data_IF_018327303230
#
_entry.id   IF_018327303230
#
_cell.length_a   1.000
_cell.length_b   1.000
_cell.length_c   1.000
_cell.angle_alpha   90.00
_cell.angle_beta   90.00
_cell.angle_gamma   90.00
#
_symmetry.space_group_name_H-M   'P 1'
#
loop_
_entity.id
_entity.type
_entity.pdbx_description
1 polymer ?
#
# COMPACT_ATOMS: atom_id res chain seq x y z
N UNK A 1 17.95 10.50 -17.29
CA UNK A 1 18.24 9.56 -16.56
C UNK A 1 18.36 9.68 -15.14
N UNK A 2 17.81 8.88 -14.28
CA UNK A 2 17.80 9.32 -12.37
C UNK A 2 18.87 9.19 -11.76
N UNK A 3 19.89 9.08 -12.53
CA UNK A 3 21.31 9.03 -11.15
C UNK A 3 21.36 8.74 -10.29
N UNK A 4 20.70 7.98 -9.99
CA UNK A 4 20.89 7.02 -8.58
C UNK A 4 21.40 5.24 -9.04
N UNK A 5 22.12 5.12 -8.09
CA UNK A 5 23.19 4.11 -7.88
C UNK A 5 21.78 2.52 -8.55
N UNK A 6 22.57 1.90 -8.99
CA UNK A 6 21.78 0.47 -9.50
C UNK A 6 22.41 -0.57 -9.09
N UNK A 7 21.98 -1.72 -8.17
CA UNK A 7 22.49 -2.29 -7.71
C UNK A 7 22.17 -3.93 -8.06
N UNK A 8 22.72 -4.57 -9.17
CA UNK A 8 22.31 -6.12 -9.56
C UNK A 8 22.66 -7.07 -8.29
N UNK A 9 21.65 -8.18 -8.27
CA UNK A 9 21.79 -8.80 -7.26
C UNK A 9 20.84 -10.29 -7.79
N UNK A 10 21.48 -11.49 -7.88
CA UNK A 10 21.22 -12.80 -7.95
C UNK A 10 19.98 -12.82 -7.07
N UNK A 11 18.24 -13.21 -7.39
CA UNK A 11 17.58 -13.49 -6.04
C UNK A 11 17.51 -14.86 -5.56
N UNK A 12 18.24 -15.87 -6.27
CA UNK A 12 18.68 -17.05 -5.67
C UNK A 12 19.85 -16.98 -4.51
N UNK A 13 20.77 -16.17 -4.15
CA UNK A 13 21.14 -15.80 -3.26
C UNK A 13 21.09 -15.12 -2.04
N UNK A 14 20.33 -15.89 -0.96
CA UNK A 14 19.52 -14.57 -0.12
C UNK A 14 20.59 -13.92 0.44
N UNK A 15 21.51 -14.01 1.07
CA UNK A 15 22.73 -13.46 1.52
C UNK A 15 23.15 -12.46 0.75
N UNK A 16 23.21 -12.33 -0.48
CA UNK A 16 23.57 -11.59 -1.55
C UNK A 16 22.76 -10.25 -1.70
N UNK A 17 20.86 -10.74 -1.18
CA UNK A 17 20.12 -10.02 -1.63
C UNK A 17 19.89 -9.18 0.12
N UNK A 18 20.37 -9.78 1.08
CA UNK A 18 20.65 -9.17 2.48
C UNK A 18 21.36 -7.86 2.42
N UNK A 19 22.47 -8.07 1.98
CA UNK A 19 23.93 -7.11 1.89
C UNK A 19 23.17 -6.47 0.91
N UNK A 20 22.77 -6.67 -0.23
CA UNK A 20 22.32 -5.56 -1.06
C UNK A 20 21.05 -4.30 -0.79
N UNK A 21 20.06 -5.02 0.33
CA UNK A 21 19.30 -4.22 0.62
C UNK A 21 19.85 -3.89 1.88
N UNK A 22 20.42 -3.76 3.14
CA UNK A 22 21.10 -3.44 3.62
C UNK A 22 21.91 -2.11 3.73
N UNK A 23 22.71 -1.94 2.18
CA UNK A 23 24.06 -1.18 1.31
C UNK A 23 23.05 -0.24 0.86
N UNK A 24 21.30 -0.58 0.12
CA UNK A 24 20.29 0.11 -0.44
C UNK A 24 20.11 1.24 0.60
N UNK A 25 19.81 0.99 2.28
CA UNK A 25 19.09 1.52 3.23
C UNK A 25 20.10 2.27 3.99
N UNK A 26 21.63 2.05 3.85
CA UNK A 26 22.32 2.45 4.34
C UNK A 26 22.71 3.71 3.39
N UNK A 27 22.83 3.75 2.14
CA UNK A 27 23.10 4.83 1.31
C UNK A 27 21.92 5.94 0.89
N UNK A 28 20.64 5.12 1.29
CA UNK A 28 19.18 6.13 1.07
C UNK A 28 19.63 6.55 2.68
N UNK A 29 19.53 6.76 3.63
CA UNK A 29 19.90 7.42 4.84
C UNK A 29 21.15 8.08 4.59
N UNK A 30 22.36 7.54 4.08
CA UNK A 30 23.57 8.81 4.40
C UNK A 30 23.26 9.48 3.47
N UNK A 31 22.78 9.48 1.83
CA UNK A 31 22.91 10.57 0.90
C UNK A 31 21.50 10.89 0.30
N UNK A 32 20.64 10.91 1.27
CA UNK A 32 19.19 11.32 1.03
C UNK A 32 18.74 11.23 -0.75
N UNK A 33 18.85 10.02 -0.95
CA UNK A 33 18.99 9.99 -2.69
C UNK A 33 18.37 8.11 -2.76
N UNK A 34 17.49 8.56 -4.10
CA UNK A 34 16.96 6.98 -4.19
C UNK A 34 18.43 5.99 -5.09
N UNK A 35 17.65 4.89 -4.52
CA UNK A 35 18.82 3.51 -5.20
C UNK A 35 17.48 2.88 -5.42
N UNK A 36 18.56 1.94 -6.51
CA UNK A 36 17.78 0.87 -7.55
C UNK A 36 18.17 -0.05 -7.16
N UNK A 37 17.32 -1.17 -6.87
CA UNK A 37 18.00 -2.55 -6.44
C UNK A 37 17.66 -3.74 -7.44
N UNK A 38 18.10 -4.03 -8.76
CA UNK A 38 17.51 -5.13 -9.82
C UNK A 38 17.91 -6.30 -9.36
N UNK A 39 16.67 -6.99 -9.52
CA UNK A 39 17.13 -8.13 -8.17
C UNK A 39 16.51 -9.41 -9.69
N UNK A 40 17.35 -9.99 -10.33
CA UNK A 40 17.29 -10.68 -11.23
C UNK A 40 16.86 -12.28 -10.27
N UNK A 41 15.72 -12.81 -11.01
CA UNK A 41 14.90 -13.72 -10.23
C UNK A 41 14.16 -13.88 -11.60
N UNK A 42 13.12 -15.31 -11.38
CA UNK A 42 12.54 -16.19 -12.53
C UNK A 42 11.25 -16.64 -11.80
N UNK A 43 10.18 -16.36 -12.49
CA UNK A 43 8.45 -17.01 -12.06
C UNK A 43 8.36 -18.24 -12.45
N UNK A 44 8.37 -19.16 -11.42
CA UNK A 44 8.53 -21.03 -11.60
C UNK A 44 7.58 -21.65 -11.71
N UNK A 45 5.88 -20.83 -11.41
CA UNK A 45 4.84 -21.04 -11.77
C UNK A 45 4.12 -20.23 -12.97
N UNK A 46 2.75 -20.78 -13.45
CA UNK A 46 2.00 -20.17 -14.29
C UNK A 46 1.56 -18.66 -13.95
N UNK A 47 0.67 -17.86 -14.52
CA UNK A 47 -0.05 -17.10 -13.86
C UNK A 47 -1.15 -17.29 -12.84
N UNK A 48 -1.76 -18.65 -13.08
CA UNK A 48 -2.48 -18.76 -11.73
C UNK A 48 -2.69 -20.45 -11.71
N UNK A 49 -3.39 -21.09 -10.90
CA UNK A 49 -2.75 -22.61 -10.70
C UNK A 49 -3.84 -23.66 -11.91
N UNK A 50 -4.38 -23.26 -13.07
CA UNK A 50 -4.47 -23.92 -14.48
C UNK A 50 -3.37 -23.34 -15.19
N UNK A 51 -2.67 -22.32 -15.41
CA UNK A 51 -1.49 -22.00 -16.35
C UNK A 51 -0.48 -22.96 -16.20
N UNK A 52 -0.16 -23.06 -17.26
CA UNK A 52 1.14 -23.98 -18.18
C UNK A 52 1.94 -22.97 -18.84
N UNK A 53 3.04 -22.35 -17.95
CA UNK A 53 3.88 -21.72 -19.09
C UNK A 53 4.63 -21.98 -19.99
N UNK A 54 4.70 -23.88 -19.64
CA UNK A 54 5.76 -24.22 -20.64
C UNK A 54 4.91 -24.37 -22.17
N UNK A 55 3.46 -24.10 -22.19
CA UNK A 55 3.09 -23.62 -23.70
C UNK A 55 3.70 -22.35 -24.51
N UNK A 56 4.27 -21.48 -23.90
CA UNK A 56 4.46 -20.24 -24.59
C UNK A 56 6.08 -20.28 -24.21
N UNK A 57 6.69 -20.74 -23.01
CA UNK A 57 8.45 -20.67 -23.15
C UNK A 57 8.40 -21.61 -23.05
N UNK A 58 8.69 -23.02 -23.45
CA UNK A 58 9.54 -24.36 -23.26
C UNK A 58 10.51 -24.38 -22.71
N UNK A 59 11.19 -23.60 -23.52
CA UNK A 59 12.88 -23.54 -23.09
C UNK A 59 13.17 -22.86 -22.21
N UNK A 60 12.78 -22.11 -21.68
CA UNK A 60 12.46 -21.33 -20.01
C UNK A 60 12.52 -22.69 -19.19
N UNK A 61 11.46 -22.60 -19.40
CA UNK A 61 10.27 -23.96 -18.32
C UNK A 61 10.94 -25.25 -18.18
N UNK A 62 11.88 -26.10 -19.41
CA UNK A 62 12.88 -26.87 -19.04
C UNK A 62 14.11 -26.98 -18.10
N UNK A 63 14.47 -25.54 -18.21
CA UNK A 63 15.69 -24.97 -17.41
C UNK A 63 14.80 -24.66 -15.43
N UNK A 64 14.15 -23.97 -15.97
CA UNK A 64 13.23 -23.80 -14.80
C UNK A 64 13.06 -25.02 -13.45
N UNK A 65 12.40 -26.08 -14.85
CA UNK A 65 12.13 -26.88 -13.66
C UNK A 65 13.11 -27.61 -13.07
N UNK A 66 14.23 -28.13 -13.78
CA UNK A 66 15.58 -28.71 -13.25
C UNK A 66 16.11 -27.78 -12.37
N UNK A 67 15.98 -26.68 -12.25
CA UNK A 67 16.22 -25.80 -11.67
C UNK A 67 16.31 -26.17 -9.78
N UNK A 68 17.09 -25.83 -8.79
CA UNK A 68 16.90 -26.14 -7.82
C UNK A 68 16.69 -25.20 -6.61
N UNK A 69 15.31 -24.98 -6.30
CA UNK A 69 14.74 -23.61 -5.88
C UNK A 69 16.09 -22.92 -4.67
N UNK A 70 15.67 -21.56 -4.52
CA UNK A 70 16.37 -20.76 -3.73
C UNK A 70 16.86 -21.32 -1.97
N UNK A 71 15.74 -21.80 -1.54
CA UNK A 71 16.31 -22.94 -0.38
C UNK A 71 17.06 -23.85 -0.37
N UNK A 72 16.55 -24.90 -1.63
CA UNK A 72 17.32 -25.69 -1.44
C UNK A 72 18.91 -25.74 -1.77
N UNK A 73 18.92 -24.94 -2.64
CA UNK A 73 20.44 -23.96 -3.16
C UNK A 73 21.56 -23.79 -1.89
N UNK A 74 20.61 -23.07 -0.98
CA UNK A 74 21.07 -22.22 -0.25
C UNK A 74 21.06 -22.94 1.41
N UNK A 75 20.48 -24.06 1.47
CA UNK A 75 21.02 -25.31 2.44
C UNK A 75 21.84 -25.57 2.20
N UNK A 76 22.28 -26.55 1.17
CA UNK A 76 23.27 -26.81 0.63
C UNK A 76 24.45 -26.10 1.02
N UNK A 77 24.49 -24.93 0.68
CA UNK A 77 25.42 -23.94 0.65
C UNK A 77 26.04 -23.24 2.03
N UNK A 78 25.36 -23.46 3.01
CA UNK A 78 25.25 -23.37 4.17
C UNK A 78 26.06 -24.67 4.77
N UNK A 79 25.70 -25.82 4.24
CA UNK A 79 26.12 -27.37 5.05
C UNK A 79 27.61 -26.96 4.27
N UNK A 80 28.07 -26.75 2.91
CA UNK A 80 29.36 -27.43 2.34
C UNK A 80 30.27 -26.67 2.59
N UNK A 81 29.66 -25.14 3.66
CA UNK A 81 30.60 -24.09 4.01
C UNK A 81 30.74 -24.75 6.37
N UNK A 82 29.94 -25.41 6.33
CA UNK A 82 30.02 -25.81 7.59
C UNK A 82 29.17 -24.70 8.28
N UNK A 83 28.51 -24.06 7.99
CA UNK A 83 27.67 -23.13 8.62
C UNK A 83 26.49 -23.77 9.58
N UNK A 84 25.86 -24.48 8.88
CA UNK A 84 24.97 -25.30 9.83
C UNK A 84 25.00 -27.32 9.54
N UNK A 85 24.63 -28.09 10.09
CA UNK A 85 25.21 -29.39 9.94
C UNK A 85 23.75 -29.84 9.19
N UNK A 86 23.92 -30.99 8.66
CA UNK A 86 22.25 -31.59 7.98
C UNK A 86 21.30 -31.84 8.64
N UNK A 87 21.54 -32.40 9.85
CA UNK A 87 21.17 -32.61 10.89
C UNK A 87 20.17 -31.18 11.18
N UNK A 88 20.96 -29.65 11.61
CA UNK A 88 20.43 -28.37 11.80
C UNK A 88 19.01 -28.45 10.72
N UNK A 89 19.89 -28.57 9.40
CA UNK A 89 18.71 -28.33 7.77
C UNK A 89 17.84 -29.16 7.78
N UNK A 90 17.52 -30.11 8.23
CA UNK A 90 16.25 -30.82 8.58
C UNK A 90 15.60 -31.02 9.51
N UNK A 91 16.03 -30.39 10.77
CA UNK A 91 15.15 -30.37 11.99
C UNK A 91 14.79 -29.23 11.82
N UNK A 92 15.06 -28.13 10.94
CA UNK A 92 14.56 -26.29 10.25
C UNK A 92 13.35 -26.85 9.45
N UNK A 93 13.39 -27.60 8.76
CA UNK A 93 12.77 -28.17 7.84
C UNK A 93 11.67 -28.32 8.51
N UNK A 94 12.00 -29.86 9.06
CA UNK A 94 10.50 -30.33 10.09
C UNK A 94 9.97 -29.69 11.21
N UNK A 95 10.29 -28.54 11.85
CA UNK A 95 9.65 -27.44 12.61
C UNK A 95 9.00 -26.84 11.60
N UNK A 96 9.64 -26.47 10.44
CA UNK A 96 8.46 -25.42 9.92
C UNK A 96 7.34 -26.00 8.99
N UNK A 97 7.82 -27.59 8.78
CA UNK A 97 6.15 -28.34 7.81
C UNK A 97 5.57 -28.72 9.34
N UNK A 98 6.02 -28.75 10.42
CA UNK A 98 5.19 -29.21 11.60
C UNK A 98 3.78 -27.69 12.48
N UNK A 99 4.92 -26.54 11.85
CA UNK A 99 4.20 -24.96 11.81
C UNK A 99 3.02 -25.28 11.09
N UNK A 100 3.03 -25.20 9.68
CA UNK A 100 2.06 -25.48 8.72
C UNK A 100 1.05 -26.54 9.30
N UNK A 101 1.54 -28.01 9.26
CA UNK A 101 0.59 -28.56 9.49
C UNK A 101 -0.79 -28.45 10.96
N UNK A 102 0.03 -27.87 11.63
CA UNK A 102 -0.56 -27.21 13.31
C UNK A 102 -1.72 -26.13 12.16
N UNK A 103 -1.37 -24.85 11.92
CA UNK A 103 -2.39 -23.97 11.31
C UNK A 103 -3.26 -24.58 10.23
N UNK A 104 -2.77 -25.57 9.26
CA UNK A 104 -3.90 -26.57 8.15
C UNK A 104 -5.07 -26.99 9.29
N UNK A 105 -4.48 -28.05 10.58
CA UNK A 105 -5.62 -28.99 11.04
C UNK A 105 -6.41 -28.29 11.92
N UNK A 106 -6.04 -26.16 12.83
CA UNK A 106 -6.44 -25.59 13.17
C UNK A 106 -7.49 -24.90 12.26
N UNK A 107 -7.22 -24.82 11.43
CA UNK A 107 -8.24 -24.03 9.58
C UNK A 107 -9.19 -25.08 9.17
N UNK A 108 -8.73 -26.32 9.47
CA UNK A 108 -9.79 -27.50 9.65
C UNK A 108 -10.62 -27.96 10.40
N UNK A 109 -10.36 -27.50 11.99
CA UNK A 109 -11.38 -27.76 12.75
C UNK A 109 -11.95 -26.50 12.82
N UNK A 110 -11.75 -25.37 12.21
CA UNK A 110 -13.02 -24.02 12.37
C UNK A 110 -13.63 -24.29 11.27
N UNK A 111 -12.96 -24.83 10.19
CA UNK A 111 -14.59 -25.35 9.11
C UNK A 111 -15.55 -26.32 9.57
N UNK A 112 -15.33 -27.63 10.36
CA UNK A 112 -15.94 -28.51 10.96
C UNK A 112 -17.03 -27.83 11.94
N UNK A 113 -16.30 -26.96 12.39
CA UNK A 113 -17.35 -25.76 13.29
C UNK A 113 -18.15 -25.00 13.08
N UNK A 114 -18.49 -24.91 12.01
CA UNK A 114 -18.81 -24.14 11.20
C UNK A 114 -18.50 -22.24 10.88
N UNK A 115 -17.28 -22.36 11.99
CA UNK A 115 -16.38 -21.20 12.09
C UNK A 115 -16.05 -21.58 10.42
N UNK A 116 -16.37 -20.62 9.89
CA UNK A 116 -15.61 -20.45 8.59
C UNK A 116 -14.59 -19.25 9.35
N UNK A 117 -13.37 -19.28 9.13
CA UNK A 117 -12.45 -18.55 9.19
C UNK A 117 -12.41 -17.90 7.90
N UNK A 118 -13.54 -17.17 8.08
CA UNK A 118 -13.73 -15.67 7.74
C UNK A 118 -12.84 -15.02 8.16
N UNK A 119 -11.91 -14.24 7.98
CA UNK A 119 -11.34 -13.18 7.80
C UNK A 119 -12.39 -12.26 7.89
N UNK A 120 -13.50 -12.97 8.33
CA UNK A 120 -14.37 -11.68 8.33
C UNK A 120 -13.94 -11.06 9.65
N UNK A 121 -13.94 -9.86 9.32
CA UNK A 121 -14.45 -8.75 10.45
C UNK A 121 -15.46 -9.46 11.02
N UNK A 122 -15.33 -9.57 12.58
CA UNK A 122 -16.88 -10.03 13.17
C UNK A 122 -17.41 -9.11 12.75
N UNK A 123 -18.83 -9.25 13.03
CA UNK A 123 -20.05 -8.60 12.16
C UNK A 123 -19.53 -7.38 13.53
N UNK A 124 -18.94 -7.78 14.67
CA UNK A 124 -19.12 -6.41 15.46
C UNK A 124 -18.11 -5.55 15.14
N UNK A 125 -17.24 -5.54 13.80
CA UNK A 125 -16.49 -4.45 13.33
C UNK A 125 -17.44 -4.05 12.19
N UNK A 126 -18.50 -4.58 11.56
CA UNK A 126 -19.33 -3.64 11.47
C UNK A 126 -19.73 -2.37 12.14
N UNK A 127 -19.94 -1.12 11.21
CA UNK A 127 -19.82 0.20 11.55
C UNK A 127 -21.41 -0.17 12.85
N UNK A 128 -21.07 0.38 14.16
CA UNK A 128 -22.27 0.08 14.99
C UNK A 128 -23.36 0.82 14.74
N UNK A 129 -24.45 -0.15 14.86
CA UNK A 129 -25.68 0.93 14.33
C UNK A 129 -25.89 1.79 15.68
N UNK A 130 -25.81 3.30 15.25
CA UNK A 130 -25.80 4.51 15.74
C UNK A 130 -24.22 5.14 15.75
N UNK A 131 -23.52 4.99 15.49
CA UNK A 131 -22.06 5.56 15.49
C UNK A 131 -22.72 6.80 14.67
N UNK A 132 -22.20 8.05 15.88
CA UNK A 132 -22.44 9.19 15.42
C UNK A 132 -20.88 9.37 14.46
N UNK A 133 -20.96 9.41 13.23
CA UNK A 133 -19.63 10.11 12.69
C UNK A 133 -19.97 11.75 12.24
N UNK A 134 -21.14 12.35 12.64
CA UNK A 134 -21.06 13.72 12.44
C UNK A 134 -19.59 14.28 12.89
N UNK A 135 -19.15 15.36 11.79
CA UNK A 135 -17.67 16.38 12.12
C UNK A 135 -18.73 17.55 12.32
N UNK A 136 -18.19 18.76 13.72
CA UNK A 136 -18.23 19.91 13.61
C UNK A 136 -18.43 20.74 12.10
N UNK A 137 -19.65 21.53 12.08
CA UNK A 137 -19.34 22.98 10.99
C UNK A 137 -17.96 23.21 10.29
N UNK A 138 -17.79 23.80 11.75
CA UNK A 138 -16.73 24.88 12.27
C UNK A 138 -15.67 24.10 11.57
N UNK A 139 -14.96 22.71 11.51
CA UNK A 139 -14.12 21.68 11.11
C UNK A 139 -14.51 21.80 9.22
N UNK A 140 -15.50 21.68 9.16
CA UNK A 140 -15.84 21.05 7.64
C UNK A 140 -15.32 22.70 6.64
N UNK A 141 -15.83 23.95 7.43
CA UNK A 141 -15.62 25.17 7.04
C UNK A 141 -13.88 25.26 6.68
N UNK A 142 -12.95 24.77 7.69
CA UNK A 142 -11.72 24.84 7.75
C UNK A 142 -10.90 24.16 6.83
N UNK A 143 -11.72 22.89 6.35
CA UNK A 143 -11.37 21.59 5.98
C UNK A 143 -11.23 22.62 4.27
N UNK A 144 -12.63 23.38 3.86
CA UNK A 144 -12.85 24.13 2.49
C UNK A 144 -11.92 25.31 2.51
N UNK A 145 -11.67 25.80 3.55
CA UNK A 145 -10.89 26.80 3.38
C UNK A 145 -9.27 26.66 3.31
N UNK A 146 -9.09 25.41 3.41
CA UNK A 146 -7.52 24.85 3.60
C UNK A 146 -7.05 24.86 1.79
N UNK A 147 -8.22 24.66 1.22
CA UNK A 147 -7.83 24.63 -0.09
C UNK A 147 -7.15 25.30 -0.91
N UNK A 148 -7.60 27.36 -0.01
CA UNK A 148 -7.28 28.11 -0.37
C UNK A 148 -5.80 29.30 0.06
N UNK A 149 -5.88 28.76 1.32
CA UNK A 149 -4.87 29.13 2.24
C UNK A 149 -3.35 28.29 1.43
N UNK A 150 -3.09 28.96 0.21
CA UNK A 150 -2.05 28.29 -0.42
C UNK A 150 -0.89 29.27 -0.41
N UNK A 151 0.27 29.04 0.00
CA UNK A 151 1.52 29.72 -0.11
C UNK A 151 1.96 30.96 -0.99
N UNK A 152 2.38 32.09 -0.07
CA UNK A 152 2.70 33.27 -0.74
C UNK A 152 2.72 33.42 -2.23
N UNK A 153 2.51 33.75 -3.13
CA UNK A 153 3.20 33.55 -4.43
C UNK A 153 3.05 32.08 -4.99
N UNK A 154 1.88 31.45 -4.67
CA UNK A 154 1.65 30.31 -5.05
C UNK A 154 0.59 30.54 -6.19
N UNK A 155 0.78 30.11 -7.53
CA UNK A 155 -0.10 30.07 -8.89
C UNK A 155 -1.05 28.36 -8.75
N UNK A 156 -2.09 28.41 -8.48
CA UNK A 156 -2.93 27.02 -8.91
C UNK A 156 -3.32 27.21 -10.44
N UNK A 157 -2.96 26.32 -10.87
CA UNK A 157 -3.38 26.29 -12.69
C UNK A 157 -5.12 26.29 -12.92
N UNK A 158 -5.42 27.38 -13.48
CA UNK A 158 -6.62 28.05 -13.92
C UNK A 158 -8.11 27.46 -14.07
N UNK A 159 -7.36 25.57 -14.39
CA UNK A 159 -8.86 24.66 -14.56
C UNK A 159 -8.93 24.46 -13.05
N UNK A 160 -7.86 24.05 -12.09
CA UNK A 160 -8.08 23.80 -10.82
C UNK A 160 -8.65 24.87 -9.97
N UNK A 161 -7.93 26.08 -9.78
CA UNK A 161 -8.79 27.17 -9.07
C UNK A 161 -10.23 27.33 -8.99
N UNK A 162 -11.36 27.21 -9.98
CA UNK A 162 -12.22 27.09 -9.46
C UNK A 162 -13.03 25.82 -9.11
N UNK A 163 -12.21 24.55 -9.09
CA UNK A 163 -12.92 23.53 -8.47
C UNK A 163 -12.30 23.07 -6.86
N UNK A 164 -11.57 24.55 -6.40
CA UNK A 164 -10.66 24.76 -5.25
C UNK A 164 -12.01 25.79 -4.62
N UNK A 165 -12.18 26.70 -5.07
CA UNK A 165 -13.66 27.84 -5.02
C UNK A 165 -14.55 27.14 -4.21
N UNK A 166 -15.18 26.19 -5.63
CA UNK A 166 -16.15 25.61 -5.38
C UNK A 166 -16.07 24.49 -4.29
N UNK A 167 -15.54 24.12 -3.70
CA UNK A 167 -14.91 22.99 -2.79
C UNK A 167 -15.61 24.11 -1.36
N UNK A 168 -14.81 25.19 -1.12
CA UNK A 168 -14.76 26.09 0.07
C UNK A 168 -16.23 26.30 -0.44
N UNK A 169 -17.05 26.60 -1.13
CA UNK A 169 -18.54 27.45 -1.49
C UNK A 169 -19.52 26.29 -0.65
N UNK A 170 -19.52 25.06 -1.56
CA UNK A 170 -19.40 23.20 -0.60
C UNK A 170 -19.46 23.13 1.07
N UNK A 171 -18.41 23.92 1.44
CA UNK A 171 -18.38 23.54 2.80
C UNK A 171 -19.11 24.44 3.68
N UNK A 172 -19.24 25.58 3.06
CA UNK A 172 -20.66 26.90 4.00
C UNK A 172 -21.73 26.43 3.44
N UNK A 173 -22.02 26.11 2.21
CA UNK A 173 -23.59 25.91 1.69
C UNK A 173 -24.02 24.40 1.70
N UNK A 174 -22.86 23.50 1.61
CA UNK A 174 -23.72 22.25 1.37
C UNK A 174 -24.17 21.86 0.02
N UNK A 175 -24.78 21.03 -0.21
CA UNK A 175 -24.50 20.58 -1.68
C UNK A 175 -23.10 19.56 -1.85
N UNK A 176 -22.30 19.16 -0.86
CA UNK A 176 -21.20 18.20 -0.67
C UNK A 176 -21.29 17.44 -2.41
N UNK A 177 -21.01 17.38 -3.33
CA UNK A 177 -19.80 16.47 -4.24
C UNK A 177 -19.44 15.08 -3.82
N UNK A 178 -19.51 14.04 -4.53
CA UNK A 178 -18.20 12.76 -3.37
C UNK A 178 -16.84 13.39 -3.35
N UNK A 179 -16.40 13.95 -4.48
CA UNK A 179 -15.27 14.05 -4.47
C UNK A 179 -14.96 14.82 -2.70
N UNK A 180 -15.46 15.75 -2.91
CA UNK A 180 -15.00 17.01 -1.54
C UNK A 180 -15.56 16.34 -0.22
N UNK A 181 -16.64 14.93 -0.12
CA UNK A 181 -17.70 14.46 0.87
C UNK A 181 -15.62 13.22 1.34
N UNK A 182 -15.50 12.78 0.15
CA UNK A 182 -13.97 11.64 0.74
C UNK A 182 -12.98 13.22 1.63
N UNK A 183 -12.81 14.05 0.59
CA UNK A 183 -11.60 14.77 1.67
C UNK A 183 -12.18 15.55 2.73
N UNK A 184 -13.28 15.81 2.96
CA UNK A 184 -13.53 16.00 4.72
C UNK A 184 -13.46 14.88 5.36
N UNK A 185 -13.94 13.81 4.83
CA UNK A 185 -13.38 12.57 5.91
C UNK A 185 -12.04 12.44 6.08
N UNK A 186 -11.34 12.52 5.07
CA UNK A 186 -9.89 12.62 5.17
C UNK A 186 -9.31 13.66 5.59
N UNK A 187 -9.92 14.90 5.72
CA UNK A 187 -9.06 15.87 6.44
C UNK A 187 -9.79 15.74 7.92
N UNK A 188 -10.69 15.47 8.24
CA UNK A 188 -11.23 15.23 9.78
C UNK A 188 -10.11 14.28 10.40
N UNK A 189 -10.42 13.12 9.76
CA UNK A 189 -9.08 12.11 10.59
C UNK A 189 -7.88 12.66 11.37
N UNK A 190 -7.18 13.55 9.96
CA UNK A 190 -5.81 14.46 9.87
C UNK A 190 -6.03 15.35 11.07
N UNK A 191 -7.47 15.94 11.14
CA UNK A 191 -7.67 17.19 12.76
C UNK A 191 -7.93 16.47 13.95
N UNK A 192 -8.12 14.78 13.70
CA UNK A 192 -8.20 14.76 14.76
C UNK A 192 -7.06 13.24 15.49
N UNK A 193 -5.50 14.14 14.53
CA UNK A 193 -4.23 13.30 14.83
C UNK A 193 -4.23 12.09 13.98
N UNK A 194 -5.41 11.65 13.19
CA UNK A 194 -4.45 10.43 12.22
C UNK A 194 -3.87 10.43 11.40
N UNK A 195 -2.85 9.32 11.12
CA UNK A 195 -2.02 9.44 10.05
C UNK A 195 -3.04 8.70 8.91
N UNK A 196 -3.20 9.13 8.01
CA UNK A 196 -3.68 8.99 6.71
C UNK A 196 -3.07 9.06 5.56
N UNK A 197 -3.00 7.47 4.68
CA UNK A 197 -2.08 7.05 4.05
C UNK A 197 -3.24 7.17 2.89
N UNK A 198 -3.13 7.23 1.23
CA UNK A 198 -3.66 6.73 0.34
C UNK A 198 -2.75 6.73 -1.06
N UNK A 199 -3.19 5.73 -1.36
CA UNK A 199 -2.36 5.09 -2.61
C UNK A 199 -3.28 4.87 -3.90
N UNK A 200 -2.33 4.86 -4.90
CA UNK A 200 -3.21 4.49 -6.20
C UNK A 200 -2.52 5.41 -7.57
N UNK A 201 -3.09 4.27 -8.38
CA UNK A 201 -2.39 5.20 -9.99
C UNK A 201 -3.62 6.80 -10.31
N UNK A 202 -2.63 7.77 -10.32
CA UNK A 202 -2.91 9.17 -10.50
C UNK A 202 -4.28 9.64 -9.35
N UNK A 203 -3.66 8.73 -7.51
CA UNK A 203 -4.35 9.31 -6.77
C UNK A 203 -4.40 11.07 -6.36
N UNK A 204 -3.18 11.45 -6.48
CA UNK A 204 -2.65 12.45 -6.05
C UNK A 204 -3.80 13.82 -6.69
N UNK A 205 -4.44 13.66 -7.94
CA UNK A 205 -5.20 14.10 -8.69
C UNK A 205 -6.76 13.69 -8.62
N UNK A 206 -6.77 12.43 -8.54
CA UNK A 206 -7.48 10.95 -8.89
C UNK A 206 -7.93 11.10 -10.61
N UNK A 207 -8.02 9.85 -11.02
CA UNK A 207 -8.41 8.89 -12.00
C UNK A 207 -9.41 10.40 -13.25
N UNK A 208 -10.07 10.81 -12.68
CA UNK A 208 -11.05 11.40 -13.49
C UNK A 208 -10.80 13.22 -12.97
N UNK A 209 -9.55 13.86 -12.19
CA UNK A 209 -9.57 14.94 -11.90
C UNK A 209 -10.40 15.89 -10.68
N UNK A 210 -10.75 14.63 -10.27
CA UNK A 210 -11.74 14.83 -8.90
C UNK A 210 -10.99 15.39 -8.00
N UNK A 211 -10.14 14.80 -7.41
CA UNK A 211 -9.26 14.37 -6.04
C UNK A 211 -8.76 15.98 -5.68
N UNK A 212 -7.68 16.48 -6.08
CA UNK A 212 -6.71 17.15 -6.30
C UNK A 212 -6.06 17.34 -4.94
N UNK A 213 -6.26 16.31 -4.08
CA UNK A 213 -5.36 16.60 -2.65
C UNK A 213 -4.11 16.85 -2.56
N UNK A 214 -3.48 17.21 -3.60
CA UNK A 214 -2.06 17.74 -4.36
C UNK A 214 -2.31 18.53 -5.33
N UNK A 215 -1.56 19.94 -4.85
CA UNK A 215 -1.90 21.23 -6.20
C UNK A 215 -0.44 21.56 -5.98
N UNK A 216 0.20 21.76 -7.47
CA UNK A 216 1.19 21.32 -7.97
C UNK A 216 0.97 23.12 -8.55
N UNK A 217 1.85 24.05 -7.92
CA UNK A 217 2.42 25.72 -8.34
C UNK A 217 2.64 25.49 -10.03
N UNK A 218 1.79 26.48 -10.92
CA UNK A 218 1.94 26.12 -12.58
C UNK A 218 3.54 27.04 -12.91
N UNK A 219 3.92 27.60 -12.13
CA UNK A 219 5.49 28.74 -12.37
C UNK A 219 6.80 27.60 -12.11
N UNK A 220 6.47 27.29 -10.83
CA UNK A 220 7.66 26.64 -9.91
C UNK A 220 7.70 25.16 -9.79
N UNK A 221 6.17 24.43 -10.03
CA UNK A 221 6.50 23.14 -9.81
C UNK A 221 6.22 22.65 -8.01
N UNK A 222 6.42 23.58 -7.45
CA UNK A 222 5.71 23.48 -5.94
C UNK A 222 4.95 22.88 -5.64
N UNK A 223 4.73 21.50 -4.45
CA UNK A 223 3.25 21.19 -3.98
C UNK A 223 2.97 21.71 -3.11
N UNK A 224 1.68 21.91 -3.07
CA UNK A 224 0.87 22.47 -1.92
C UNK A 224 -0.03 20.96 -1.43
N UNK A 225 0.03 20.84 -0.01
CA UNK A 225 -1.02 19.87 0.23
C UNK A 225 -2.03 20.52 0.98
N UNK A 226 -3.36 20.35 1.03
CA UNK A 226 -4.33 21.40 1.69
C UNK A 226 -4.40 20.88 2.91
N UNK A 227 -4.35 19.11 3.42
CA UNK A 227 -4.69 18.32 4.43
C UNK A 227 -3.79 18.37 5.39
N UNK A 228 -2.76 18.56 4.91
CA UNK A 228 -1.78 19.01 6.03
C UNK A 228 -1.62 20.03 6.71
N UNK A 229 -2.67 21.40 6.46
CA UNK A 229 -3.06 22.06 6.64
C UNK A 229 -3.45 21.52 8.62
N UNK A 230 -4.62 20.56 8.40
CA UNK A 230 -5.27 20.25 9.03
C UNK A 230 -4.50 19.58 10.57
N UNK A 231 -2.94 19.26 10.79
CA UNK A 231 -2.18 18.75 11.21
C UNK A 231 -2.19 19.72 12.74
N UNK A 232 -2.49 21.07 12.38
CA UNK A 232 -2.13 22.32 13.14
C UNK A 232 -3.77 22.54 13.55
N UNK A 233 -3.84 22.75 14.98
CA UNK A 233 -5.37 23.09 15.29
C UNK A 233 -4.97 24.68 15.21
N UNK A 234 -6.31 25.40 15.79
CA UNK A 234 -6.32 26.69 15.18
C UNK A 234 -5.48 27.77 15.99
N UNK A 235 -5.17 27.17 17.56
CA UNK A 235 -4.63 27.47 18.39
C UNK A 235 -2.62 27.42 18.01
N UNK A 236 -2.10 26.61 17.04
CA UNK A 236 -0.89 26.70 16.52
C UNK A 236 -0.60 25.18 17.14
N UNK A 237 -1.42 24.76 17.99
CA UNK A 237 -0.62 23.09 18.53
C UNK A 237 -0.83 22.29 17.33
N UNK A 238 0.18 21.16 17.46
CA UNK A 238 0.33 20.09 16.17
C UNK A 238 -0.86 19.33 16.60
N UNK A 239 -1.70 18.24 15.68
CA UNK A 239 -2.52 17.12 16.37
C UNK A 239 -1.75 15.96 15.96
N UNK A 240 -0.74 16.21 15.22
CA UNK A 240 0.15 14.71 15.06
C UNK A 240 -0.29 14.36 13.91
N UNK A 241 -1.73 14.26 13.54
CA UNK A 241 -2.21 14.03 12.03
C UNK A 241 -1.09 14.68 11.01
N UNK A 242 -1.47 13.46 10.17
CA UNK A 242 -0.74 13.37 8.96
C UNK A 242 -1.30 13.39 7.11
N UNK A 243 -0.99 13.32 6.51
CA UNK A 243 -1.74 13.24 4.96
C UNK A 243 -0.50 12.70 4.05
N UNK A 244 -0.61 11.46 4.20
CA UNK A 244 0.07 11.17 3.29
C UNK A 244 -0.55 10.13 1.65
N UNK A 245 -0.13 10.69 0.61
CA UNK A 245 -1.12 10.60 -0.82
C UNK A 245 0.20 10.11 -1.86
N UNK A 246 0.38 9.44 -2.50
CA UNK A 246 1.08 9.19 -3.39
C UNK A 246 1.01 8.41 -4.77
N UNK A 247 1.10 8.87 -5.74
CA UNK A 247 0.94 7.57 -7.12
C UNK A 247 1.54 6.81 -7.24
N UNK A 248 0.84 5.25 -7.31
CA UNK A 248 1.64 4.19 -6.99
C UNK A 248 2.07 4.12 -8.48
N UNK A 249 3.23 2.50 -8.32
CA UNK A 249 3.95 1.93 -8.90
C UNK A 249 2.39 0.98 -10.23
N UNK A 250 2.53 1.40 -11.48
CA UNK A 250 1.57 0.86 -12.24
C UNK A 250 0.79 -1.40 -11.78
N UNK A 251 2.21 -1.37 -11.04
CA UNK A 251 1.40 -3.15 -10.60
C UNK A 251 0.51 -3.01 -9.40
N UNK A 252 -0.17 -3.06 -9.35
CA UNK A 252 -1.69 -3.50 -8.45
C UNK A 252 -1.47 -4.10 -7.17
N UNK A 253 -0.71 -5.43 -7.90
CA UNK A 253 -0.51 -6.42 -6.73
C UNK A 253 0.71 -6.37 -5.76
N UNK A 254 1.58 -5.36 -6.41
CA UNK A 254 3.11 -4.80 -5.16
C UNK A 254 2.37 -3.37 -5.23
N UNK A 255 1.55 -2.85 -5.74
CA UNK A 255 0.85 -1.52 -4.91
C UNK A 255 0.03 -2.09 -3.14
N UNK A 256 -0.96 -2.86 -3.57
CA UNK A 256 -1.71 -3.26 -2.46
C UNK A 256 -0.61 -4.04 -1.47
N UNK A 257 0.37 -4.81 -2.40
CA UNK A 257 1.11 -5.78 -1.18
C UNK A 257 2.01 -4.83 -0.20
N UNK A 258 2.17 -3.67 -0.55
CA UNK A 258 2.94 -2.29 0.31
C UNK A 258 2.21 -1.86 1.14
N UNK A 259 0.85 -1.81 0.90
CA UNK A 259 -0.21 -1.04 1.37
C UNK A 259 -0.47 -2.25 2.67
N UNK A 260 -1.01 -3.16 2.33
CA UNK A 260 -1.09 -4.21 3.19
C UNK A 260 0.50 -4.58 4.68
N UNK A 261 1.61 -4.15 3.95
CA UNK A 261 2.56 -4.27 4.72
C UNK A 261 2.81 -3.17 5.72
N UNK A 262 2.49 -1.86 5.19
CA UNK A 262 2.21 -0.34 5.53
C UNK A 262 1.48 -0.63 6.87
N UNK A 263 0.30 -1.30 6.68
CA UNK A 263 -0.47 -1.13 7.82
C UNK A 263 0.14 -2.24 8.99
N UNK A 264 0.61 -3.26 8.45
CA UNK A 264 1.01 -4.40 9.45
C UNK A 264 2.29 -3.76 10.48
N UNK A 265 3.14 -3.10 9.58
CA UNK A 265 3.72 -2.24 10.52
C UNK A 265 3.57 -0.87 11.36
N UNK A 266 2.61 -0.35 10.65
CA UNK A 266 1.68 1.02 11.29
C UNK A 266 0.21 1.05 11.55
N UNK A 267 0.07 0.02 12.36
CA UNK A 267 -1.92 -0.27 12.87
C UNK A 267 -2.73 0.63 13.51
N UNK A 268 -2.23 1.92 13.41
CA UNK A 268 -2.37 3.26 13.77
C UNK A 268 -3.05 3.89 12.56
N UNK A 269 -2.39 3.42 11.54
CA UNK A 269 -2.32 4.44 10.36
C UNK A 269 -4.01 3.92 9.69
N UNK A 270 -4.23 5.14 8.57
CA UNK A 270 -5.79 4.72 8.22
C UNK A 270 -4.91 4.94 6.53
N UNK A 271 -5.28 3.66 6.02
CA UNK A 271 -3.98 3.21 4.98
C UNK A 271 -5.63 2.52 3.85
N UNK A 272 -5.37 3.50 2.66
CA UNK A 272 -5.98 3.12 1.68
C UNK A 272 -5.22 3.43 0.58
N UNK A 273 -5.89 2.22 -0.36
CA UNK A 273 -5.63 1.86 -1.76
C UNK A 273 -6.78 2.36 -3.19
N UNK A 274 -5.97 2.62 -4.05
CA UNK A 274 -7.63 2.82 -4.65
C UNK A 274 -6.64 2.22 -6.15
N UNK A 275 -8.08 1.20 -6.69
CA UNK A 275 -7.46 0.59 -8.43
C UNK A 275 -7.91 2.02 -8.71
N UNK A 276 -7.66 2.55 -10.02
CA UNK A 276 -7.67 3.64 -11.18
C UNK A 276 -8.91 3.41 -11.93
N UNK A 277 -9.02 1.82 -12.03
CA UNK A 277 -10.87 1.20 -12.72
C UNK A 277 -10.53 0.02 -12.04
N UNK A 278 -11.89 -0.12 -11.63
CA UNK A 278 -12.57 -1.52 -11.39
C UNK A 278 -12.08 -2.63 -12.03
N UNK A 279 -11.62 -3.07 -13.42
CA UNK A 279 -10.97 -3.63 -14.18
C UNK A 279 -9.42 -3.90 -13.63
N UNK A 280 -8.86 -3.34 -13.25
CA UNK A 280 -7.61 -3.45 -12.38
C UNK A 280 -7.49 -4.05 -11.10
N UNK A 281 -8.62 -4.01 -10.60
CA UNK A 281 -8.55 -4.96 -9.06
C UNK A 281 -8.38 -6.37 -8.92
N UNK A 282 -8.30 -6.77 -10.27
CA UNK A 282 -8.03 -8.22 -10.67
C UNK A 282 -6.42 -8.31 -10.36
N UNK A 283 -5.76 -7.61 -11.07
CA UNK A 283 -4.38 -7.16 -10.31
C UNK A 283 -3.71 -7.60 -8.48
N UNK A 284 -4.69 -7.17 -8.17
CA UNK A 284 -4.64 -7.07 -6.67
C UNK A 284 -5.60 -7.97 -5.67
N UNK A 285 -6.15 -9.03 -6.52
CA UNK A 285 -6.99 -9.78 -6.02
C UNK A 285 -6.06 -10.87 -5.00
N UNK A 286 -4.92 -11.04 -5.69
CA UNK A 286 -4.09 -12.30 -4.78
C UNK A 286 -3.44 -11.58 -3.43
N UNK A 287 -3.34 -10.55 -2.89
CA UNK A 287 -3.03 -9.89 -1.69
C UNK A 287 -4.67 -9.85 -1.16
N UNK A 288 -5.37 -9.03 -1.51
CA UNK A 288 -6.83 -8.18 -0.86
C UNK A 288 -7.32 -10.01 -0.54
N UNK A 289 -7.72 -10.71 -1.53
CA UNK A 289 -8.47 -12.47 -1.55
C UNK A 289 -7.36 -13.18 -0.29
N UNK A 290 -6.44 -12.80 0.17
CA UNK A 290 -5.90 -13.52 1.05
C UNK A 290 -5.12 -12.83 2.50
N UNK A 291 -5.56 -11.63 2.65
CA UNK A 291 -4.85 -10.73 3.58
C UNK A 291 -5.85 -9.48 3.54
N UNK A 292 -6.96 -9.29 3.48
CA UNK A 292 -8.22 -8.77 3.40
C UNK A 292 -9.20 -9.42 3.47
N UNK A 293 -10.69 -8.66 4.24
CA UNK A 293 -11.89 -8.98 4.29
C UNK A 293 -12.46 -7.85 3.22
N UNK A 294 -12.86 -8.74 2.34
CA UNK A 294 -14.25 -7.28 1.67
C UNK A 294 -15.18 -7.65 1.75
N UNK A 295 -16.72 -6.31 2.36
CA UNK A 295 -17.03 -6.92 2.60
C UNK A 295 -17.93 -6.76 1.48
N UNK A 296 -19.07 -8.06 2.05
CA UNK A 296 -20.00 -8.77 0.68
C UNK A 296 -20.74 -8.44 0.18
N UNK A 297 -20.99 -6.91 0.76
CA UNK A 297 -22.19 -6.37 -0.64
C UNK A 297 -21.82 -6.87 -1.84
N UNK A 298 -21.88 -7.95 -2.52
CA UNK A 298 -21.93 -7.45 -4.45
C UNK A 298 -23.90 -7.39 -4.42
N UNK A 299 -23.80 -5.99 -4.69
CA UNK A 299 -24.47 -5.50 -5.07
C UNK A 299 -23.16 -4.65 -6.47
N UNK A 300 -23.48 -5.53 -7.98
CA UNK A 300 -22.82 -5.29 -8.96
C UNK A 300 -24.39 -4.36 -9.63
#
# INVERSE_FOLDING_TARGET
MVQAPILHVNGDDPEACLRVARLAFAYRQRFRKDVVIDMLCYRRRGHNEGDDPSMTNPYMYDVVDTKRGARKAYTESLIGRGDISLKEAEDALRDYQGQLENVFNEVRELEKHGAVASTSVEEDQMIPAGLDTAVDKSLLARIGDAFLDTPDGFTAHPRVLPVLERRREMAYEGKIDWAFGELLALGSLVAEGKLVRLSGQDTRRGTFSQRHSVIIDRNTGAEFWPLQLLATNTDGTPTGGKFLVYDSPLSEYAAVGFEYGYTVGNPDAVVLWEGQFGDFVNGAQSVSYTHLTLPTNREV
#
